data_IF_948217297702
#
_entry.id   IF_948217297702
#
_cell.length_a   1.000
_cell.length_b   1.000
_cell.length_c   1.000
_cell.angle_alpha   90.00
_cell.angle_beta   90.00
_cell.angle_gamma   90.00
#
_symmetry.space_group_name_H-M   'P 1'
#
loop_
_entity.id
_entity.type
_entity.pdbx_description
1 polymer ?
#
# COMPACT_ATOMS: atom_id res chain seq x y z
N UNK A 1 -10.35 -29.32 -0.04
CA UNK A 1 -10.44 -27.69 0.00
C UNK A 1 -9.48 -27.61 -0.06
N UNK A 2 -8.62 -26.36 -0.93
CA UNK A 2 -7.08 -26.16 -0.65
C UNK A 2 -7.25 -25.23 -0.04
N UNK A 3 -6.05 -24.68 0.98
CA UNK A 3 -6.12 -22.91 1.73
C UNK A 3 -4.25 -22.98 1.50
N UNK A 4 -3.85 -23.89 0.85
CA UNK A 4 -2.07 -23.20 1.20
C UNK A 4 -2.31 -21.95 -0.02
N UNK A 5 -1.48 -21.11 0.57
CA UNK A 5 -1.40 -19.55 -0.57
C UNK A 5 -0.49 -19.90 -1.13
N UNK A 6 -0.87 -19.62 -2.77
CA UNK A 6 -0.04 -19.44 -3.60
C UNK A 6 1.41 -18.55 -3.32
N UNK A 7 2.39 -19.02 -4.23
CA UNK A 7 3.61 -18.08 -4.19
C UNK A 7 3.88 -16.71 -4.34
N UNK A 8 2.14 -16.32 -5.20
CA UNK A 8 2.42 -15.09 -5.77
C UNK A 8 1.35 -14.32 -4.12
N UNK A 9 0.38 -15.02 -3.61
CA UNK A 9 -0.04 -14.22 -2.15
C UNK A 9 1.05 -14.63 -1.07
N UNK A 10 2.06 -15.52 -1.11
CA UNK A 10 2.88 -15.33 0.15
C UNK A 10 4.11 -13.89 -0.33
N UNK A 11 4.34 -13.95 -1.67
CA UNK A 11 4.96 -12.63 -2.36
C UNK A 11 4.44 -11.21 -1.36
N UNK A 12 3.06 -11.05 -2.03
CA UNK A 12 2.88 -10.15 -1.67
C UNK A 12 2.28 -9.65 -0.43
N UNK A 13 1.76 -10.51 0.57
CA UNK A 13 1.72 -10.53 2.30
C UNK A 13 2.62 -10.08 2.47
N UNK A 14 4.22 -10.85 2.29
CA UNK A 14 4.93 -10.85 3.34
C UNK A 14 5.61 -9.26 3.05
N UNK A 15 5.28 -8.95 1.56
CA UNK A 15 6.47 -7.68 1.11
C UNK A 15 5.76 -6.45 1.90
N UNK A 16 3.85 -6.50 1.81
CA UNK A 16 3.34 -5.87 2.67
C UNK A 16 3.64 -5.69 4.34
N UNK A 17 3.70 -6.75 5.01
CA UNK A 17 3.73 -6.84 6.22
C UNK A 17 5.54 -6.15 6.86
N UNK A 18 6.40 -6.60 5.75
CA UNK A 18 8.00 -6.80 5.68
C UNK A 18 7.57 -5.24 6.09
N UNK A 19 7.38 -4.03 5.09
CA UNK A 19 6.93 -2.92 4.95
C UNK A 19 6.83 -1.95 6.36
N UNK A 20 5.99 -2.67 6.71
CA UNK A 20 4.75 -2.42 8.07
C UNK A 20 5.99 -2.26 9.19
N UNK A 21 6.30 -3.38 9.47
CA UNK A 21 7.44 -3.87 10.53
C UNK A 21 8.34 -3.21 10.62
N UNK A 22 8.70 -2.96 9.15
CA UNK A 22 10.38 -2.25 9.20
C UNK A 22 10.06 -0.57 8.98
N UNK A 23 8.97 -0.01 8.50
CA UNK A 23 9.29 1.13 8.70
C UNK A 23 8.30 2.32 9.23
N UNK A 24 6.68 1.48 8.83
CA UNK A 24 5.81 2.05 9.80
C UNK A 24 5.41 2.22 10.93
N UNK A 25 5.43 0.78 11.65
CA UNK A 25 5.59 0.81 12.97
C UNK A 25 6.51 1.40 13.80
N UNK A 26 7.76 1.42 13.44
CA UNK A 26 9.08 2.37 14.09
C UNK A 26 8.61 3.85 13.73
N UNK A 27 7.80 4.31 12.94
CA UNK A 27 7.57 5.66 12.83
C UNK A 27 6.77 6.01 13.50
N UNK A 28 5.88 5.47 14.44
CA UNK A 28 4.78 5.73 14.91
C UNK A 28 5.56 6.79 15.74
N UNK A 29 6.27 6.80 16.76
CA UNK A 29 6.33 7.87 17.64
C UNK A 29 6.48 9.27 16.88
N UNK A 30 7.45 9.05 16.32
CA UNK A 30 7.76 10.80 15.21
C UNK A 30 6.20 10.93 14.38
N UNK A 31 5.32 10.26 14.20
CA UNK A 31 3.89 10.45 13.45
C UNK A 31 3.71 11.33 15.10
N UNK A 32 3.16 10.88 15.92
CA UNK A 32 2.85 11.32 17.36
C UNK A 32 3.19 12.85 17.49
N UNK A 33 4.95 12.46 17.57
CA UNK A 33 5.19 14.10 17.84
C UNK A 33 4.92 14.92 16.78
N UNK A 34 5.24 14.53 15.36
CA UNK A 34 4.39 16.11 14.60
C UNK A 34 2.64 16.07 14.14
N UNK A 35 2.00 14.62 15.09
CA UNK A 35 0.60 15.47 15.27
C UNK A 35 0.04 16.21 16.59
N UNK A 36 0.96 16.24 17.49
CA UNK A 36 1.01 16.91 18.76
C UNK A 36 1.30 18.68 18.30
N UNK A 37 2.31 18.70 17.24
CA UNK A 37 2.39 19.85 17.40
C UNK A 37 1.47 20.74 16.30
N UNK A 38 1.18 22.11 15.95
CA UNK A 38 0.86 22.90 15.17
C UNK A 38 -0.62 22.25 14.68
N UNK A 39 -1.81 23.11 13.57
CA UNK A 39 -2.96 22.33 13.54
C UNK A 39 -3.17 21.32 13.04
N UNK A 40 -4.24 20.76 13.57
CA UNK A 40 -4.91 19.47 13.40
C UNK A 40 -5.03 18.85 12.11
N UNK A 41 -5.27 19.57 11.21
CA UNK A 41 -5.59 19.03 10.04
C UNK A 41 -3.99 19.14 8.92
N UNK A 42 -2.83 19.57 9.57
CA UNK A 42 -1.93 19.74 8.77
C UNK A 42 -1.32 17.72 7.87
N UNK A 43 0.10 18.48 7.12
CA UNK A 43 0.31 16.94 6.32
C UNK A 43 1.27 17.20 7.57
N UNK A 44 1.42 15.46 7.70
CA UNK A 44 2.21 15.17 8.83
C UNK A 44 3.55 13.97 8.05
N UNK A 45 4.72 15.18 7.62
CA UNK A 45 5.79 14.53 7.03
C UNK A 45 6.21 13.59 6.88
N UNK A 46 6.21 12.38 8.19
CA UNK A 46 6.48 11.22 8.10
C UNK A 46 5.89 10.28 7.52
N UNK A 47 4.53 10.66 7.26
CA UNK A 47 3.65 9.57 6.38
C UNK A 47 3.81 10.38 4.88
N UNK A 48 4.18 10.80 4.99
CA UNK A 48 4.71 11.61 2.60
C UNK A 48 5.71 10.96 2.41
N UNK A 49 7.09 10.95 3.58
CA UNK A 49 8.00 9.87 3.01
C UNK A 49 8.12 8.86 3.10
N UNK A 50 7.02 8.16 4.15
CA UNK A 50 6.55 6.69 3.94
C UNK A 50 6.19 6.40 2.65
N UNK A 51 4.97 7.31 2.48
CA UNK A 51 4.33 6.97 1.09
C UNK A 51 5.03 7.19 -0.31
N UNK A 52 6.10 8.08 -0.43
CA UNK A 52 6.99 8.10 -1.39
C UNK A 52 8.26 6.75 -1.62
N UNK A 53 8.66 6.01 -0.06
CA UNK A 53 9.28 4.86 0.14
C UNK A 53 8.24 4.03 0.13
N UNK A 54 7.16 3.36 0.33
CA UNK A 54 6.12 2.56 -0.45
C UNK A 54 6.13 2.39 -1.77
N UNK A 55 6.10 3.58 -2.65
CA UNK A 55 5.90 3.89 -3.90
C UNK A 55 6.89 3.13 -5.06
N UNK A 56 7.99 3.72 -4.30
CA UNK A 56 9.34 3.20 -4.93
C UNK A 56 9.50 1.95 -4.55
N UNK A 57 9.18 1.11 -3.20
CA UNK A 57 8.94 -0.29 -3.77
C UNK A 57 7.84 -0.75 -3.96
N UNK A 58 7.05 -0.37 -4.98
CA UNK A 58 5.84 -0.86 -5.58
C UNK A 58 4.64 -1.27 -4.53
N UNK A 59 4.60 -1.11 -3.73
CA UNK A 59 3.65 -1.10 -2.37
C UNK A 59 2.86 -0.21 -2.74
N UNK A 60 2.15 0.00 -4.15
CA UNK A 60 1.00 1.36 -4.54
C UNK A 60 -0.04 0.97 -5.48
N UNK A 61 -0.93 1.54 -4.98
CA UNK A 61 -2.28 1.14 -5.53
C UNK A 61 -2.51 -0.24 -5.47
N UNK A 62 -2.45 -1.33 -4.20
CA UNK A 62 -2.68 -2.78 -4.21
C UNK A 62 -4.21 -2.93 -4.36
N UNK A 63 -4.99 -2.04 -4.03
CA UNK A 63 -6.45 -1.84 -4.48
C UNK A 63 -7.19 -2.46 -5.64
N UNK A 64 -6.31 -2.27 -6.94
CA UNK A 64 -6.76 -1.68 -8.07
C UNK A 64 -7.05 -3.16 -8.49
N UNK A 65 -7.79 -3.83 -8.54
CA UNK A 65 -7.96 -5.35 -9.44
C UNK A 65 -7.47 -5.23 -11.04
N UNK A 66 -7.50 -6.51 -11.60
CA UNK A 66 -6.51 -6.79 -12.29
C UNK A 66 -7.67 -6.28 -13.87
N UNK A 67 -6.77 -5.58 -14.78
CA UNK A 67 -7.54 -5.07 -16.01
C UNK A 67 -8.20 -6.43 -16.34
N UNK A 68 -8.95 -5.96 -17.02
CA UNK A 68 -10.08 -6.68 -17.90
C UNK A 68 -11.03 -6.26 -18.52
N UNK A 69 -11.60 -6.31 -19.78
CA UNK A 69 -12.42 -5.76 -20.74
C UNK A 69 -13.43 -4.72 -19.92
N UNK A 70 -13.66 -5.28 -18.67
CA UNK A 70 -14.74 -4.12 -17.91
C UNK A 70 -14.17 -3.50 -16.89
N UNK A 71 -12.77 -3.04 -16.83
CA UNK A 71 -12.31 -2.57 -16.11
C UNK A 71 -11.05 -1.15 -16.97
N UNK A 72 -11.66 -0.67 -17.73
CA UNK A 72 -10.51 0.40 -18.64
C UNK A 72 -10.92 1.54 -18.09
N UNK A 73 -9.36 1.93 -17.99
CA UNK A 73 -9.49 3.61 -17.48
C UNK A 73 -10.16 4.56 -18.00
N UNK A 74 -11.06 5.56 -17.56
CA UNK A 74 -12.20 6.73 -17.82
C UNK A 74 -10.66 7.58 -18.46
N UNK A 75 -10.31 7.59 -17.59
CA UNK A 75 -8.94 9.04 -17.81
C UNK A 75 -7.65 8.30 -17.99
N UNK A 76 -7.23 8.85 -18.74
CA UNK A 76 -5.29 8.37 -19.27
C UNK A 76 -4.52 9.19 -18.88
N UNK A 77 -5.09 10.78 -18.47
CA UNK A 77 -4.37 12.16 -18.15
C UNK A 77 -3.65 12.18 -17.09
N UNK A 78 -3.34 10.97 -16.20
CA UNK A 78 -3.00 10.31 -15.21
C UNK A 78 -2.49 8.86 -14.90
N UNK A 79 -1.28 8.84 -14.70
CA UNK A 79 -0.54 7.50 -14.44
C UNK A 79 -1.29 6.96 -13.14
N UNK A 80 -2.14 6.11 -13.16
CA UNK A 80 -2.87 5.44 -11.89
C UNK A 80 -2.54 3.92 -12.29
N UNK A 81 -1.37 3.22 -12.01
CA UNK A 81 -1.39 2.32 -12.37
C UNK A 81 -0.66 1.50 -10.81
N UNK A 82 -1.11 0.15 -10.29
CA UNK A 82 -0.93 -0.58 -9.48
C UNK A 82 -0.34 -2.35 -10.01
N UNK A 83 -0.12 -3.54 -9.08
CA UNK A 83 0.07 -5.01 -9.59
C UNK A 83 -1.43 -5.68 -9.95
N UNK A 84 -2.42 -5.08 -9.64
CA UNK A 84 -3.54 -5.65 -10.28
C UNK A 84 -3.87 -6.73 -9.59
N UNK A 85 -3.99 -6.37 -7.98
CA UNK A 85 -4.32 -7.86 -7.40
C UNK A 85 -5.50 -8.31 -7.41
N UNK A 86 -5.84 -9.66 -6.95
CA UNK A 86 -7.15 -10.26 -6.42
C UNK A 86 -7.40 -9.75 -5.31
N UNK A 87 -8.76 -9.79 -5.68
CA UNK A 87 -9.27 -9.82 -3.77
C UNK A 87 -8.88 -11.01 -2.97
N UNK A 88 -8.28 -12.06 -3.17
CA UNK A 88 -7.85 -12.92 -2.21
C UNK A 88 -6.29 -12.32 -2.10
N UNK A 89 -5.42 -12.19 -3.24
CA UNK A 89 -4.10 -11.61 -2.54
C UNK A 89 -4.06 -10.43 -1.79
N UNK A 90 -5.18 -9.67 -1.94
CA UNK A 90 -5.15 -8.29 -1.87
C UNK A 90 -5.91 -8.14 -0.42
N UNK A 91 -6.89 -9.43 0.04
CA UNK A 91 -7.12 -9.55 1.50
C UNK A 91 -5.74 -9.79 2.47
N UNK A 92 -4.97 -10.75 2.14
CA UNK A 92 -3.90 -11.70 2.68
C UNK A 92 -3.05 -10.27 2.91
N UNK A 93 -2.98 -9.06 2.42
CA UNK A 93 -2.31 -7.80 2.52
C UNK A 93 -2.65 -7.17 3.69
N UNK A 94 -3.41 -7.41 4.27
CA UNK A 94 -4.25 -6.39 5.25
C UNK A 94 -4.17 -6.83 6.29
#
# INVERSE_FOLDING_TARGET
MDFEPTERQVYWRDRVKNFIEDHVRPAVPTYKQQDATGERWKVIQVVEDLKAKAKGEGIWNLFMPPRNDGHHHVDESYDFEGPGLTNLEYALCA
#
